data_IF_258066028436
#
_entry.id   IF_258066028436
#
_cell.length_a   1.000
_cell.length_b   1.000
_cell.length_c   1.000
_cell.angle_alpha   90.00
_cell.angle_beta   90.00
_cell.angle_gamma   90.00
#
_symmetry.space_group_name_H-M   'P 1'
#
loop_
_entity.id
_entity.type
_entity.pdbx_description
1 polymer ?
#
# COMPACT_ATOMS: atom_id res chain seq x y z
N UNK A 1 -12.80 4.29 -23.61
CA UNK A 1 -13.27 3.83 -22.13
C UNK A 1 -13.17 4.79 -21.20
N UNK A 2 -14.27 5.42 -20.24
CA UNK A 2 -14.32 6.50 -19.44
C UNK A 2 -13.37 6.91 -18.62
N UNK A 3 -13.04 7.61 -17.93
CA UNK A 3 -12.59 8.07 -16.36
C UNK A 3 -13.12 7.21 -15.64
N UNK A 4 -14.15 6.87 -15.54
CA UNK A 4 -15.44 6.42 -14.65
C UNK A 4 -14.76 4.74 -14.49
N UNK A 5 -14.97 4.29 -16.18
CA UNK A 5 -13.99 2.89 -16.22
C UNK A 5 -12.87 2.68 -15.45
N UNK A 6 -12.12 3.43 -16.01
CA UNK A 6 -10.34 3.55 -14.92
C UNK A 6 -10.68 3.39 -13.50
N UNK A 7 -11.44 4.47 -12.96
CA UNK A 7 -11.69 4.18 -11.49
C UNK A 7 -11.63 3.18 -11.17
N UNK A 8 -13.03 2.72 -11.62
CA UNK A 8 -13.36 1.37 -11.14
C UNK A 8 -12.40 0.16 -11.59
N UNK A 9 -11.72 -0.18 -12.49
CA UNK A 9 -10.37 -0.92 -12.21
C UNK A 9 -9.60 -1.03 -11.50
N UNK A 10 -9.17 0.17 -11.25
CA UNK A 10 -8.41 0.98 -10.17
C UNK A 10 -8.95 0.21 -8.32
N UNK A 11 -10.37 0.72 -8.23
CA UNK A 11 -11.08 0.04 -7.10
C UNK A 11 -10.71 -1.20 -7.16
N UNK A 12 -10.83 -2.04 -7.86
CA UNK A 12 -10.45 -3.48 -8.27
C UNK A 12 -9.01 -3.98 -7.66
N UNK A 13 -7.81 -3.43 -8.24
CA UNK A 13 -6.46 -3.78 -7.67
C UNK A 13 -6.51 -3.04 -6.43
N UNK A 14 -7.25 -2.27 -6.04
CA UNK A 14 -7.27 -1.77 -4.49
C UNK A 14 -7.57 -2.61 -3.85
N UNK A 15 -9.03 -3.12 -3.95
CA UNK A 15 -9.82 -4.26 -3.45
C UNK A 15 -9.04 -5.64 -3.26
N UNK A 16 -8.26 -5.85 -4.22
CA UNK A 16 -7.77 -7.28 -4.68
C UNK A 16 -6.45 -7.01 -3.51
N UNK A 17 -5.73 -6.13 -3.58
CA UNK A 17 -4.39 -6.35 -2.55
C UNK A 17 -5.33 -5.74 -1.04
N UNK A 18 -6.01 -5.03 -0.73
CA UNK A 18 -7.08 -5.26 0.75
C UNK A 18 -7.57 -6.79 0.87
N UNK A 19 -7.61 -7.46 -0.02
CA UNK A 19 -8.39 -8.86 0.32
C UNK A 19 -7.25 -9.79 0.42
N UNK A 20 -6.22 -9.31 -0.23
CA UNK A 20 -4.84 -10.43 0.01
C UNK A 20 -4.23 -10.31 1.24
N UNK A 21 -4.43 -9.16 2.07
CA UNK A 21 -4.26 -8.72 3.32
C UNK A 21 -4.97 -9.38 4.44
N UNK A 22 -6.23 -9.25 4.17
CA UNK A 22 -7.30 -9.95 4.65
C UNK A 22 -7.63 -11.49 5.29
N UNK A 23 -7.11 -11.80 3.93
CA UNK A 23 -6.92 -13.93 3.73
C UNK A 23 -5.16 -14.00 4.22
N UNK A 24 -4.38 -13.10 4.49
CA UNK A 24 -3.04 -13.15 4.06
C UNK A 24 -2.86 -14.42 3.10
N UNK A 25 -3.30 -13.82 1.63
CA UNK A 25 -2.98 -15.06 0.68
C UNK A 25 -1.54 -14.11 0.00
N UNK A 26 -0.41 -14.44 -0.08
CA UNK A 26 0.67 -13.86 -0.71
C UNK A 26 0.70 -14.26 -2.10
N UNK A 27 0.26 -15.19 -2.74
CA UNK A 27 -0.06 -15.34 -4.39
C UNK A 27 -0.97 -14.19 -4.70
N UNK A 28 -1.84 -14.06 -4.49
CA UNK A 28 -2.66 -12.82 -4.60
C UNK A 28 -2.23 -11.52 -4.38
N UNK A 29 -1.68 -11.22 -3.34
CA UNK A 29 -1.08 -10.07 -3.04
C UNK A 29 0.38 -9.35 -4.21
N UNK A 30 0.86 -11.16 -4.84
CA UNK A 30 1.97 -10.63 -5.54
C UNK A 30 1.50 -9.92 -7.05
N UNK A 31 0.43 -10.38 -7.19
CA UNK A 31 -0.47 -10.40 -8.38
C UNK A 31 -0.19 -8.98 -8.69
N UNK A 32 -0.65 -7.94 -8.01
CA UNK A 32 -1.05 -6.14 -7.79
C UNK A 32 0.36 -5.94 -8.45
N UNK A 33 1.76 -6.27 -8.19
CA UNK A 33 3.02 -5.79 -8.15
C UNK A 33 3.57 -5.38 -9.54
N UNK A 34 3.95 -4.58 -9.75
CA UNK A 34 4.63 -3.56 -11.21
C UNK A 34 5.60 -4.47 -10.80
N UNK A 35 6.30 -5.19 -12.24
CA UNK A 35 8.13 -5.77 -12.31
C UNK A 35 8.73 -4.73 -11.56
N UNK A 36 8.44 -3.47 -11.83
CA UNK A 36 9.53 -2.62 -11.33
C UNK A 36 9.32 -1.56 -10.23
N UNK A 37 8.39 -1.98 -9.73
CA UNK A 37 8.06 -1.57 -8.12
C UNK A 37 8.87 -1.78 -6.95
N UNK A 38 8.67 -0.32 -6.12
CA UNK A 38 9.38 -0.12 -5.04
C UNK A 38 8.69 0.31 -4.49
N UNK A 39 8.76 0.26 -3.29
CA UNK A 39 8.16 0.44 -1.66
C UNK A 39 9.16 1.06 -0.79
N UNK A 40 8.95 2.44 -0.64
CA UNK A 40 9.35 3.08 0.37
C UNK A 40 9.12 2.94 1.73
N UNK A 41 9.81 3.16 2.49
CA UNK A 41 8.95 2.92 4.12
C UNK A 41 9.78 3.44 4.85
N UNK A 42 9.30 3.66 6.03
CA UNK A 42 9.43 4.79 7.20
C UNK A 42 10.48 3.45 8.38
N UNK A 43 11.72 4.08 8.18
CA UNK A 43 12.52 3.05 9.18
C UNK A 43 12.03 3.20 11.14
N UNK A 44 11.22 3.58 11.15
CA UNK A 44 10.58 3.66 12.28
C UNK A 44 8.46 3.75 12.57
N UNK A 45 8.06 3.62 13.80
CA UNK A 45 6.22 3.88 13.30
C UNK A 45 6.07 5.52 13.36
N UNK A 46 7.62 6.47 14.07
CA UNK A 46 7.68 7.49 13.82
C UNK A 46 7.71 8.18 12.94
N UNK A 47 8.76 7.94 11.73
CA UNK A 47 9.17 8.26 10.81
C UNK A 47 8.16 8.85 9.95
N UNK A 48 7.30 10.06 10.21
CA UNK A 48 5.86 9.75 8.71
C UNK A 48 6.75 10.99 7.79
N UNK A 49 8.00 11.53 7.74
CA UNK A 49 8.60 12.49 6.91
C UNK A 49 9.61 11.39 5.94
N UNK A 50 9.15 11.78 4.53
CA UNK A 50 9.34 10.77 3.71
C UNK A 50 11.25 11.01 3.53
N UNK A 51 11.97 12.10 4.00
CA UNK A 51 13.20 12.54 4.11
C UNK A 51 13.57 11.10 5.18
N UNK A 52 12.93 10.61 5.97
CA UNK A 52 13.49 9.69 6.72
C UNK A 52 13.44 8.02 6.52
N UNK A 53 12.56 7.67 5.25
CA UNK A 53 12.30 6.39 4.36
C UNK A 53 13.20 5.89 3.78
N UNK A 54 13.42 4.47 3.33
CA UNK A 54 14.26 3.91 3.32
C UNK A 54 13.33 2.64 1.98
N UNK A 55 14.38 2.05 1.45
CA UNK A 55 13.77 0.89 0.38
C UNK A 55 14.91 -0.19 0.52
N UNK A 56 13.75 -1.13 1.88
CA UNK A 56 14.89 -2.05 2.41
C UNK A 56 14.93 -3.34 1.22
N UNK A 57 13.85 -3.55 0.46
CA UNK A 57 13.48 -4.61 -0.38
C UNK A 57 13.74 -4.14 -1.66
N UNK A 58 14.49 -3.17 -2.25
CA UNK A 58 14.68 -2.60 -3.19
C UNK A 58 13.12 -2.69 -4.22
N UNK A 59 13.71 -2.80 -5.90
CA UNK A 59 13.58 -3.14 -6.59
C UNK A 59 12.09 -4.28 -6.82
N UNK A 60 11.09 -4.50 -7.50
CA UNK A 60 10.14 -5.67 -6.85
C UNK A 60 11.07 -7.05 -7.53
N UNK A 61 11.44 -8.06 -6.83
CA UNK A 61 12.11 -9.34 -7.29
C UNK A 61 10.55 -10.56 -6.48
N UNK A 62 10.23 -10.98 -6.97
CA UNK A 62 9.19 -12.38 -7.22
C UNK A 62 9.11 -12.95 -5.51
N UNK A 63 10.73 -13.17 -5.76
CA UNK A 63 10.85 -14.66 -4.87
C UNK A 63 10.93 -13.58 -3.53
N UNK A 64 11.89 -12.82 -3.64
CA UNK A 64 12.19 -11.94 -2.20
C UNK A 64 11.37 -11.58 -1.70
N UNK A 65 10.20 -10.65 -2.59
CA UNK A 65 8.99 -10.05 -1.91
C UNK A 65 8.22 -11.13 -1.47
N UNK A 66 7.78 -12.03 -2.04
CA UNK A 66 7.15 -13.38 -2.04
C UNK A 66 7.24 -13.96 -0.27
N UNK A 67 8.46 -14.34 -0.36
CA UNK A 67 8.97 -14.87 1.08
C UNK A 67 9.06 -13.46 2.31
N UNK A 68 9.15 -12.45 1.78
CA UNK A 68 9.23 -11.59 3.19
C UNK A 68 7.44 -11.53 3.25
N UNK A 69 6.92 -11.30 2.56
CA UNK A 69 5.48 -11.00 3.00
C UNK A 69 4.68 -12.63 3.41
N UNK A 70 5.09 -13.42 2.91
CA UNK A 70 5.04 -15.05 3.77
C UNK A 70 5.24 -14.67 4.81
N UNK A 71 6.59 -14.58 4.88
CA UNK A 71 7.13 -14.69 6.95
C UNK A 71 6.13 -13.71 7.41
N UNK A 72 6.17 -12.15 7.03
CA UNK A 72 5.05 -11.37 8.08
C UNK A 72 3.40 -12.64 8.06
N UNK A 73 3.49 -13.25 7.10
CA UNK A 73 1.91 -13.91 7.19
C UNK A 73 2.25 -15.27 8.37
N UNK A 74 3.20 -15.81 8.03
CA UNK A 74 3.28 -16.99 9.37
C UNK A 74 3.62 -16.67 10.98
N UNK A 75 4.09 -15.31 10.65
CA UNK A 75 4.57 -14.95 12.23
C UNK A 75 3.82 -14.31 12.79
N UNK A 76 2.75 -13.70 12.15
CA UNK A 76 1.77 -12.30 12.81
C UNK A 76 0.56 -12.94 12.33
N UNK A 77 -0.29 -12.56 13.30
CA UNK A 77 -2.00 -12.55 12.42
C UNK A 77 -2.12 -11.01 12.86
N UNK A 78 -3.60 -11.29 11.89
CA UNK A 78 -4.07 -10.01 11.46
C UNK A 78 -4.85 -9.82 12.55
N UNK A 79 -4.99 -8.59 13.58
CA UNK A 79 -6.12 -8.34 14.64
C UNK A 79 -7.33 -7.52 13.96
N UNK A 80 -6.66 -6.64 12.75
CA UNK A 80 -7.84 -5.71 12.15
C UNK A 80 -7.42 -5.23 11.15
N UNK A 81 -7.89 -5.09 10.18
CA UNK A 81 -7.25 -4.29 8.71
C UNK A 81 -8.59 -3.31 7.88
N UNK A 82 -8.58 -2.38 8.35
CA UNK A 82 -9.65 -0.87 7.94
C UNK A 82 -8.65 -0.17 7.08
N UNK A 83 -9.32 -0.39 5.91
CA UNK A 83 -9.01 0.28 4.46
C UNK A 83 -10.48 1.26 4.01
N UNK A 84 -9.90 2.47 3.93
CA UNK A 84 -10.92 3.47 2.92
C UNK A 84 -10.17 4.32 1.98
N UNK A 85 -10.58 3.82 0.66
CA UNK A 85 -10.50 4.55 -0.41
C UNK A 85 -11.11 6.16 0.22
N UNK A 86 -10.14 7.31 -0.31
CA UNK A 86 -10.33 8.38 0.30
C UNK A 86 -10.50 9.34 -1.42
N UNK A 87 -9.89 8.94 -2.49
CA UNK A 87 -9.76 9.18 -3.68
C UNK A 87 -9.36 8.39 -4.35
N UNK A 88 -9.52 8.26 -6.30
CA UNK A 88 -8.73 7.45 -7.12
C UNK A 88 -8.68 8.96 -8.35
N UNK A 89 -7.33 9.26 -8.88
CA UNK A 89 -7.07 9.93 -9.72
C UNK A 89 -6.12 9.19 -10.89
N UNK A 90 -6.98 9.42 -12.05
CA UNK A 90 -6.79 8.79 -13.13
C UNK A 90 -6.09 9.98 -14.64
N UNK A 91 -4.63 9.09 -15.43
CA UNK A 91 -4.39 9.96 -16.19
C UNK A 91 -5.27 10.25 -17.44
N UNK A 92 -5.32 11.35 -18.28
CA UNK A 92 -6.46 11.80 -19.36
C UNK A 92 -6.42 10.43 -19.97
N UNK A 93 -5.19 9.52 -20.83
CA UNK A 93 -4.71 8.79 -21.33
C UNK A 93 -5.23 7.25 -21.23
N UNK A 94 -5.84 7.57 -19.19
CA UNK A 94 -6.52 6.38 -19.08
C UNK A 94 -5.17 4.98 -18.65
N UNK A 95 -4.10 5.20 -18.54
CA UNK A 95 -2.22 4.72 -18.36
C UNK A 95 -2.03 4.48 -17.14
N UNK A 96 -1.93 5.46 -16.41
CA UNK A 96 -1.38 6.02 -15.07
C UNK A 96 -2.63 6.33 -14.28
N UNK A 97 -2.49 5.98 -12.73
CA UNK A 97 -3.78 6.01 -11.76
C UNK A 97 -2.70 6.27 -10.56
N UNK A 98 -3.19 6.80 -9.65
CA UNK A 98 -3.27 6.73 -8.07
C UNK A 98 -4.09 6.55 -6.91
N UNK A 99 -4.20 5.60 -6.43
CA UNK A 99 -5.42 5.85 -5.14
C UNK A 99 -4.81 6.51 -3.61
N UNK A 100 -5.56 7.23 -3.12
CA UNK A 100 -5.20 8.04 -2.10
C UNK A 100 -5.97 6.79 -0.72
N UNK A 101 -5.76 6.17 0.27
CA UNK A 101 -6.30 4.93 1.14
C UNK A 101 -5.74 5.41 2.50
N UNK A 102 -6.97 5.33 3.06
CA UNK A 102 -6.34 5.92 5.05
C UNK A 102 -6.69 4.35 4.93
N UNK A 103 -5.49 3.63 6.15
CA UNK A 103 -5.37 2.25 6.17
C UNK A 103 -5.35 2.51 8.01
N UNK A 104 -5.74 1.76 8.90
CA UNK A 104 -5.48 0.85 10.05
C UNK A 104 -5.14 -0.28 10.17
N UNK A 105 -4.10 -1.08 10.14
CA UNK A 105 -3.78 -2.40 10.21
C UNK A 105 -2.90 -2.79 10.90
N UNK A 106 -3.05 -3.35 11.66
CA UNK A 106 -2.55 -3.98 12.71
C UNK A 106 -2.10 -5.30 13.08
N UNK A 107 -0.96 -5.76 12.87
CA UNK A 107 -0.75 -7.18 13.08
C UNK A 107 -0.05 -7.16 14.52
N UNK A 108 0.14 -8.73 14.75
CA UNK A 108 0.11 -9.16 16.44
C UNK A 108 1.46 -9.92 16.21
N UNK A 109 2.83 -10.48 16.53
CA UNK A 109 3.69 -11.74 16.71
C UNK A 109 3.08 -12.61 17.93
N UNK A 110 3.59 -13.66 17.82
CA UNK A 110 3.51 -14.70 18.48
C UNK A 110 3.68 -14.35 20.07
N UNK A 111 5.15 -13.35 20.18
CA UNK A 111 5.02 -12.47 21.38
C UNK A 111 3.92 -11.44 21.99
N UNK A 112 3.28 -11.42 21.11
CA UNK A 112 2.11 -9.95 21.57
C UNK A 112 2.13 -8.65 21.05
N UNK A 113 4.10 -8.64 20.62
CA UNK A 113 4.09 -7.45 20.33
C UNK A 113 3.52 -6.65 18.37
N UNK A 114 2.71 -5.33 19.01
CA UNK A 114 2.21 -4.91 17.65
C UNK A 114 2.86 -3.92 17.00
N UNK A 115 2.65 -4.69 15.79
CA UNK A 115 3.14 -3.96 14.47
C UNK A 115 1.99 -3.17 13.95
N UNK A 116 1.72 -1.59 13.75
CA UNK A 116 0.51 -1.17 13.78
C UNK A 116 0.34 0.18 12.43
N UNK A 117 -0.03 -0.47 11.27
CA UNK A 117 0.13 0.37 10.02
C UNK A 117 -0.88 1.00 9.96
N UNK A 118 -0.80 2.88 10.63
CA UNK A 118 -1.73 3.15 10.51
C UNK A 118 -1.67 4.92 9.95
N UNK A 119 -2.41 5.55 8.86
CA UNK A 119 -2.45 6.77 8.55
C UNK A 119 -3.02 6.63 6.96
N UNK A 120 -2.20 7.20 6.19
CA UNK A 120 -2.65 7.65 4.86
C UNK A 120 -1.40 7.34 3.99
N UNK A 121 -1.64 6.34 2.67
CA UNK A 121 -0.86 6.09 1.44
C UNK A 121 -1.38 6.77 0.58
N UNK A 122 -0.58 6.90 -0.25
CA UNK A 122 -0.54 6.68 -1.81
C UNK A 122 -0.25 5.48 -2.55
N UNK A 123 -1.09 5.16 -3.05
CA UNK A 123 -0.59 4.11 -4.13
C UNK A 123 -0.63 4.59 -5.67
N UNK A 124 0.26 3.62 -6.36
CA UNK A 124 0.53 4.64 -7.91
C UNK A 124 0.32 3.18 -8.47
N UNK A 125 -0.31 3.26 -9.56
CA UNK A 125 -0.43 2.41 -10.73
C UNK A 125 0.00 2.95 -11.89
N UNK A 126 0.24 1.65 -12.79
CA UNK A 126 0.74 2.14 -14.32
C UNK A 126 -0.31 0.74 -14.48
N UNK A 127 -0.42 1.67 -16.24
CA UNK A 127 -1.14 -0.28 -17.17
C UNK A 127 -0.09 -0.97 -17.59
N UNK A 128 -0.34 -1.90 -17.87
CA UNK A 128 1.19 -3.01 -18.63
C UNK A 128 -0.37 -3.80 -19.82
N UNK A 129 -0.03 -3.27 -20.60
CA UNK A 129 -1.40 -3.75 -21.88
C UNK A 129 -2.32 -3.69 -21.65
N UNK A 130 -3.18 -4.99 -20.81
CA UNK A 130 -4.84 -4.57 -20.33
C UNK A 130 -4.81 -4.40 -19.02
N UNK A 131 -3.64 -4.49 -18.03
CA UNK A 131 -3.37 -4.74 -16.91
C UNK A 131 -2.87 -3.64 -15.97
N UNK A 132 -3.18 -3.26 -15.09
CA UNK A 132 -3.26 -2.41 -13.84
C UNK A 132 -2.41 -3.19 -13.09
N UNK A 133 -0.86 -2.61 -12.24
CA UNK A 133 -0.04 -2.78 -11.65
C UNK A 133 0.64 -1.63 -10.61
N UNK A 134 0.45 -1.95 -9.39
CA UNK A 134 1.32 -0.89 -9.09
C UNK A 134 2.70 -0.79 -8.61
N UNK A 135 3.19 0.67 -8.76
CA UNK A 135 4.19 1.23 -9.50
C UNK A 135 4.82 1.77 -8.06
N UNK A 136 4.53 2.13 -6.87
CA UNK A 136 4.57 2.51 -5.86
C UNK A 136 3.75 2.42 -4.85
N UNK A 137 3.77 2.20 -3.51
CA UNK A 137 3.31 1.90 -2.28
C UNK A 137 4.07 3.25 -1.32
N UNK A 138 3.59 4.48 -0.91
CA UNK A 138 4.03 5.36 0.29
C UNK A 138 4.23 5.05 1.39
N UNK A 139 5.39 5.06 2.13
CA UNK A 139 5.05 5.04 3.58
C UNK A 139 4.06 5.57 3.85
N UNK A 140 3.55 4.64 5.65
CA UNK A 140 1.84 5.54 6.20
C UNK A 140 2.60 6.41 6.29
N UNK A 141 2.06 7.88 5.73
CA UNK A 141 2.03 9.01 6.54
C UNK A 141 0.61 9.29 7.66
N UNK A 142 0.86 9.20 9.02
CA UNK A 142 0.09 9.77 9.76
C UNK A 142 -0.12 11.00 10.34
N UNK A 143 -1.12 11.56 9.56
CA UNK A 143 -1.09 13.11 9.99
C UNK A 143 -1.85 13.52 11.13
N UNK A 144 -2.32 12.41 11.64
CA UNK A 144 -3.30 12.89 13.31
C UNK A 144 -2.09 12.92 14.38
N UNK A 145 -0.63 12.77 14.00
CA UNK A 145 0.31 12.87 14.98
C UNK A 145 1.44 13.69 14.71
N UNK A 146 1.28 13.98 13.25
CA UNK A 146 2.18 15.93 13.05
C UNK A 146 1.42 16.72 13.49
N UNK A 147 2.30 17.77 14.51
CA UNK A 147 1.54 18.69 14.71
C UNK A 147 1.50 20.01 13.92
N UNK A 148 0.58 19.65 12.74
CA UNK A 148 0.56 20.88 11.79
C UNK A 148 -0.53 22.23 12.05
N UNK A 149 0.18 23.24 12.10
CA UNK A 149 -0.74 24.53 12.61
C UNK A 149 -1.30 24.74 11.13
N UNK A 150 -2.92 24.64 10.93
CA UNK A 150 -3.39 24.25 9.99
C UNK A 150 -3.90 25.73 9.88
N UNK A 151 -4.22 26.51 10.37
CA UNK A 151 -4.52 27.97 10.23
C UNK A 151 -3.74 28.63 9.40
N UNK A 152 -2.34 28.16 8.89
CA UNK A 152 -1.14 28.88 8.05
C UNK A 152 -1.37 28.13 6.76
N UNK A 153 -1.77 26.90 6.92
CA UNK A 153 -2.66 26.49 5.55
C UNK A 153 -3.91 27.43 4.53
#
# INVERSE_FOLDING_TARGET
MTSEDVKKQIEEIVNRETQAWDTQDVDLLITVFHPDMVWPWPRTPQSHDPMDWVIDWGRFDHERWKRGWQDLFDTHRLAHNKRVVRKIEASREGDGAFAVVDIDTLWIDRAGKENHWKGRVCKVYAKIGSEWKMTMHTGVLDYTTIPVSREKL
#
